data_IF_443237176901
#
_entry.id   IF_443237176901
#
_cell.length_a   1.000
_cell.length_b   1.000
_cell.length_c   1.000
_cell.angle_alpha   90.00
_cell.angle_beta   90.00
_cell.angle_gamma   90.00
#
_symmetry.space_group_name_H-M   'P 1'
#
loop_
_entity.id
_entity.type
_entity.pdbx_description
1 polymer ?
#
# COMPACT_ATOMS: atom_id res chain seq x y z
N UNK A 1 -0.59 -8.93 6.80
CA UNK A 1 -1.13 -7.38 6.60
C UNK A 1 -0.33 -6.64 7.72
N UNK A 2 0.13 -5.55 6.40
CA UNK A 2 0.58 -4.22 6.87
C UNK A 2 -0.11 -3.58 7.36
N UNK A 3 0.35 -2.71 9.19
CA UNK A 3 -0.25 -1.44 9.24
C UNK A 3 0.94 -0.42 9.35
N UNK A 4 0.42 0.54 8.40
CA UNK A 4 0.81 2.08 8.47
C UNK A 4 0.34 3.21 9.05
N UNK A 5 0.78 4.20 8.46
CA UNK A 5 -0.05 5.68 8.51
C UNK A 5 0.72 6.17 7.56
N UNK A 6 -0.45 6.09 6.63
CA UNK A 6 -0.64 7.10 5.02
C UNK A 6 -0.52 8.12 5.21
N UNK A 7 -0.80 9.06 5.99
CA UNK A 7 -0.91 10.60 5.96
C UNK A 7 1.30 10.88 6.61
N UNK A 8 1.33 9.72 7.12
CA UNK A 8 2.70 10.30 7.53
C UNK A 8 4.17 9.99 6.66
N UNK A 9 3.74 9.04 6.32
CA UNK A 9 4.32 8.15 5.02
C UNK A 9 4.51 9.27 3.93
N UNK A 10 2.89 9.97 3.19
CA UNK A 10 2.96 10.89 2.70
C UNK A 10 3.65 12.20 2.21
N UNK A 11 3.07 12.66 3.98
CA UNK A 11 4.53 13.86 4.16
C UNK A 11 5.88 13.58 4.05
N UNK A 12 6.14 12.83 4.69
CA UNK A 12 7.96 12.64 4.75
C UNK A 12 7.82 12.56 3.19
N UNK A 13 7.42 11.69 2.58
CA UNK A 13 8.18 11.47 1.12
C UNK A 13 7.68 12.52 0.24
N UNK A 14 6.89 13.62 0.72
CA UNK A 14 6.82 14.73 -0.51
C UNK A 14 5.99 14.24 -1.39
N UNK A 15 5.09 13.36 -1.79
CA UNK A 15 4.66 12.46 -2.68
C UNK A 15 5.57 12.43 -3.81
N UNK A 16 6.82 12.13 -2.98
CA UNK A 16 7.98 11.29 -4.27
C UNK A 16 7.49 9.59 -3.81
N UNK A 17 7.19 9.18 -5.22
CA UNK A 17 6.42 7.68 -5.22
C UNK A 17 7.82 6.57 -5.14
N UNK A 18 9.23 7.02 -5.54
CA UNK A 18 10.40 6.26 -5.22
C UNK A 18 10.59 5.42 -3.37
N UNK A 19 10.34 7.43 -2.74
CA UNK A 19 10.78 7.63 -1.46
C UNK A 19 9.28 6.36 -0.76
N UNK A 20 8.19 6.79 -1.01
CA UNK A 20 6.96 5.62 -0.87
C UNK A 20 7.07 4.23 -0.96
N UNK A 21 7.84 3.80 -1.97
CA UNK A 21 7.90 2.71 -2.50
C UNK A 21 9.22 2.06 -1.67
N UNK A 22 10.53 2.98 -1.36
CA UNK A 22 10.92 2.51 -0.22
C UNK A 22 10.45 2.39 1.04
N UNK A 23 9.84 2.97 1.55
CA UNK A 23 9.22 2.98 3.05
C UNK A 23 8.79 1.90 3.38
N UNK A 24 7.48 1.33 2.16
CA UNK A 24 6.84 0.46 2.05
C UNK A 24 7.45 -1.28 2.15
N UNK A 25 8.66 -1.13 1.00
CA UNK A 25 9.67 -2.27 1.37
C UNK A 25 10.70 -2.56 2.52
N UNK A 26 11.04 -1.32 3.58
CA UNK A 26 11.64 -1.29 4.22
C UNK A 26 10.56 -2.07 5.60
N UNK A 27 9.07 -1.63 5.62
CA UNK A 27 8.14 -2.23 6.69
C UNK A 27 7.78 -3.25 6.21
N UNK A 28 7.90 -3.38 4.83
CA UNK A 28 7.34 -4.86 4.78
C UNK A 28 8.31 -5.82 4.98
N UNK A 29 9.32 -5.71 4.70
CA UNK A 29 10.69 -6.63 4.84
C UNK A 29 11.32 -6.34 6.47
N UNK A 30 10.69 -6.07 7.31
CA UNK A 30 11.11 -5.16 8.55
C UNK A 30 12.77 -5.08 8.39
N UNK A 31 13.57 -4.00 7.36
CA UNK A 31 14.66 -3.94 7.03
C UNK A 31 15.50 -3.10 8.51
N UNK A 32 16.65 -3.20 8.57
CA UNK A 32 17.27 -2.53 9.84
C UNK A 32 18.56 -1.33 8.68
N UNK A 33 18.51 -0.32 8.71
CA UNK A 33 19.61 0.08 8.19
C UNK A 33 20.91 -0.51 8.46
N UNK A 34 21.88 -0.47 7.33
CA UNK A 34 23.12 -0.94 7.65
C UNK A 34 23.89 0.16 8.08
N UNK A 35 24.11 1.47 8.18
CA UNK A 35 24.69 2.17 8.25
C UNK A 35 23.80 3.84 8.41
N UNK A 36 24.48 4.94 8.71
CA UNK A 36 24.05 6.45 8.80
C UNK A 36 24.09 6.87 7.42
N UNK A 37 24.24 5.94 6.23
CA UNK A 37 24.21 6.50 4.98
C UNK A 37 23.03 5.63 3.95
N UNK A 38 22.51 4.81 5.06
CA UNK A 38 21.32 3.85 4.47
C UNK A 38 20.41 4.87 3.82
N UNK A 39 20.04 4.58 2.42
CA UNK A 39 18.86 5.65 2.53
C UNK A 39 17.15 5.35 3.17
N UNK A 40 17.33 4.32 3.77
CA UNK A 40 16.23 3.74 4.90
C UNK A 40 16.44 4.24 6.31
N UNK A 41 17.89 4.83 6.43
CA UNK A 41 18.26 5.31 8.24
C UNK A 41 16.88 6.28 8.56
N UNK A 42 16.93 6.98 7.85
CA UNK A 42 16.10 8.36 8.29
C UNK A 42 14.44 8.10 8.87
N UNK A 43 14.23 6.88 7.67
CA UNK A 43 12.81 6.71 7.90
C UNK A 43 12.75 5.68 9.03
N UNK A 44 14.02 4.69 9.66
CA UNK A 44 13.41 3.70 10.23
C UNK A 44 13.46 4.47 11.81
N UNK A 45 13.75 5.60 11.71
CA UNK A 45 14.16 6.66 13.26
C UNK A 45 12.46 6.76 13.65
N UNK A 46 11.40 7.06 12.24
CA UNK A 46 10.37 7.59 12.46
C UNK A 46 9.36 6.33 12.83
N UNK A 47 7.93 6.45 13.53
CA UNK A 47 7.12 5.63 13.79
C UNK A 47 6.40 5.76 12.79
N UNK A 48 6.11 4.82 11.98
CA UNK A 48 5.17 4.99 10.64
C UNK A 48 4.11 3.91 10.99
N UNK A 49 3.49 3.46 12.21
CA UNK A 49 2.38 2.70 12.12
C UNK A 49 1.47 3.96 12.30
N UNK A 50 0.14 2.66 11.91
CA UNK A 50 -0.87 3.89 11.83
C UNK A 50 -2.36 2.61 12.13
N UNK A 51 -3.42 3.34 11.27
CA UNK A 51 -4.90 2.34 11.41
C UNK A 51 -4.78 1.94 9.65
N UNK A 52 -4.46 2.33 8.58
CA UNK A 52 -4.08 2.30 7.42
C UNK A 52 -3.49 0.60 7.16
N UNK A 53 -4.29 -0.19 6.13
CA UNK A 53 -3.83 -1.46 6.37
C UNK A 53 -3.73 -2.54 4.57
N UNK A 54 -2.80 -2.91 4.56
CA UNK A 54 -2.29 -3.74 3.36
C UNK A 54 -2.33 -5.14 3.67
N UNK A 55 -3.84 -6.22 3.28
CA UNK A 55 -3.60 -7.69 4.09
C UNK A 55 -2.22 -8.58 3.84
N UNK A 56 -2.15 -8.26 2.14
CA UNK A 56 -1.04 -8.86 1.69
C UNK A 56 0.61 -8.16 1.18
N UNK A 57 1.30 -7.62 2.04
CA UNK A 57 2.14 -6.77 1.36
C UNK A 57 3.42 -7.13 0.43
N UNK A 58 3.74 -8.55 1.19
CA UNK A 58 4.60 -9.33 0.27
C UNK A 58 4.35 -9.69 -0.97
N UNK A 59 2.92 -10.16 -1.56
CA UNK A 59 2.73 -10.52 -3.08
C UNK A 59 2.97 -9.30 -3.46
N UNK A 60 2.75 -8.41 -3.29
CA UNK A 60 2.68 -7.01 -4.15
C UNK A 60 4.43 -6.46 -4.29
N UNK A 61 5.13 -6.69 -2.89
CA UNK A 61 6.39 -6.82 -2.94
C UNK A 61 7.12 -7.68 -3.99
N UNK A 62 6.52 -8.97 -4.28
CA UNK A 62 7.46 -9.70 -4.84
C UNK A 62 7.16 -9.64 -6.66
N UNK A 63 6.03 -9.17 -6.59
CA UNK A 63 5.39 -8.64 -8.21
C UNK A 63 5.95 -7.35 -8.50
N UNK A 64 6.60 -6.10 -7.69
CA UNK A 64 6.84 -4.77 -7.74
C UNK A 64 7.40 -4.34 -9.06
N UNK A 65 7.99 -5.40 -9.40
CA UNK A 65 8.99 -5.30 -10.31
C UNK A 65 8.16 -4.81 -11.81
N UNK A 66 6.79 -5.57 -11.57
CA UNK A 66 6.13 -5.65 -13.03
C UNK A 66 5.12 -3.98 -12.98
N UNK A 67 5.64 -3.34 -11.83
CA UNK A 67 4.60 -2.51 -12.09
C UNK A 67 5.57 -0.89 -11.85
N UNK A 68 4.82 0.22 -11.94
CA UNK A 68 5.57 1.80 -11.61
C UNK A 68 5.67 2.36 -9.95
N UNK A 69 6.88 2.71 -9.72
CA UNK A 69 6.22 3.09 -8.17
C UNK A 69 5.21 3.76 -7.40
N UNK A 70 4.54 4.98 -8.70
CA UNK A 70 3.25 5.22 -8.87
C UNK A 70 2.02 4.76 -8.60
N UNK A 71 1.75 3.69 -9.39
CA UNK A 71 0.54 2.82 -9.61
C UNK A 71 1.26 2.03 -8.03
N UNK A 72 2.11 1.60 -7.55
CA UNK A 72 2.19 1.11 -6.02
C UNK A 72 1.44 2.64 -4.77
N UNK A 73 2.51 3.33 -5.00
CA UNK A 73 1.66 4.72 -4.49
C UNK A 73 0.74 4.85 -4.12
N UNK A 74 -0.07 4.49 -5.58
CA UNK A 74 -1.49 5.18 -5.44
C UNK A 74 -2.56 3.85 -4.77
N UNK A 75 -1.76 2.85 -4.84
CA UNK A 75 -2.44 1.11 -4.41
C UNK A 75 -2.03 1.51 -2.69
N UNK A 76 -1.53 2.00 -2.43
CA UNK A 76 -0.89 2.33 -0.86
C UNK A 76 -2.10 3.14 -0.52
N UNK A 77 -2.18 4.19 -1.14
CA UNK A 77 -3.10 5.69 -1.00
C UNK A 77 -4.45 4.77 -0.87
N UNK A 78 -5.01 4.27 -1.89
CA UNK A 78 -6.26 3.35 -1.80
C UNK A 78 -6.76 2.47 -0.61
N UNK A 79 -5.53 1.51 -0.62
CA UNK A 79 -5.46 0.68 0.73
C UNK A 79 -5.96 1.46 2.08
N UNK A 80 -5.41 2.62 2.39
CA UNK A 80 -5.76 3.47 3.01
C UNK A 80 -7.02 4.11 3.66
N UNK A 81 -7.90 4.36 2.42
CA UNK A 81 -9.32 4.80 2.71
C UNK A 81 -10.02 3.85 3.25
N UNK A 82 -9.87 2.28 3.67
CA UNK A 82 -10.39 1.53 3.85
C UNK A 82 -10.47 0.98 5.45
N UNK A 83 -11.51 1.41 6.00
CA UNK A 83 -12.12 1.17 7.63
C UNK A 83 -11.42 -0.22 8.09
N UNK A 84 -10.22 -0.14 9.01
CA UNK A 84 -9.69 -1.18 9.34
C UNK A 84 -10.77 -1.84 10.61
N UNK A 85 -11.63 -1.31 10.66
CA UNK A 85 -12.53 -1.80 11.98
C UNK A 85 -14.10 -2.60 11.00
N UNK A 86 -14.19 -2.22 9.61
CA UNK A 86 -14.91 -3.05 8.51
C UNK A 86 -14.19 -4.55 8.54
N UNK A 87 -13.14 -4.09 7.62
CA UNK A 87 -11.94 -5.39 8.11
C UNK A 87 -12.18 -6.30 8.92
N UNK A 88 -11.98 -6.01 9.98
CA UNK A 88 -11.88 -7.10 11.56
C UNK A 88 -13.50 -7.37 11.42
N UNK A 89 -14.68 -6.66 11.31
CA UNK A 89 -15.71 -7.02 11.56
C UNK A 89 -15.94 -8.34 10.19
N UNK A 90 -15.55 -7.90 9.07
CA UNK A 90 -16.33 -8.62 8.01
C UNK A 90 -15.40 -9.27 7.00
N UNK A 91 -14.00 -9.30 7.54
CA UNK A 91 -13.14 -9.49 6.15
C UNK A 91 -12.96 -8.88 4.94
N UNK A 92 -13.75 -7.72 4.57
CA UNK A 92 -13.45 -7.10 3.99
C UNK A 92 -12.49 -6.12 3.12
N UNK A 93 -11.79 -6.42 2.02
CA UNK A 93 -10.79 -6.20 1.85
C UNK A 93 -10.60 -5.09 0.32
N UNK A 94 -12.18 -5.25 -0.74
CA UNK A 94 -12.41 -3.96 -1.53
C UNK A 94 -12.82 -2.68 -0.90
N UNK A 95 -12.55 -1.80 -1.93
CA UNK A 95 -12.99 -0.45 -1.45
C UNK A 95 -14.22 0.31 -2.70
N UNK A 96 -15.55 1.29 -1.57
CA UNK A 96 -15.96 1.05 -2.23
C UNK A 96 -15.97 2.74 -3.03
N UNK A 97 -16.29 2.46 -4.02
CA UNK A 97 -15.60 4.03 -5.17
C UNK A 97 -16.47 5.10 -4.56
N UNK A 98 -17.07 5.44 -4.02
CA UNK A 98 -17.94 7.03 -3.20
C UNK A 98 -16.81 7.21 -2.12
N UNK A 99 -15.88 6.58 -1.93
CA UNK A 99 -15.01 6.34 -0.47
C UNK A 99 -13.99 7.53 -1.23
N UNK A 100 -13.52 7.68 -2.78
CA UNK A 100 -12.70 7.80 -2.77
C UNK A 100 -12.80 9.26 -3.78
N UNK A 101 -12.74 10.62 -3.17
CA UNK A 101 -13.01 12.14 -4.10
C UNK A 101 -11.88 12.13 -4.75
N UNK A 102 -11.53 11.49 -5.86
CA UNK A 102 -10.47 12.20 -7.02
C UNK A 102 -10.73 11.26 -8.15
N UNK A 103 -9.96 12.13 -9.32
CA UNK A 103 -10.75 11.74 -10.49
C UNK A 103 -10.55 10.24 -10.46
N UNK A 104 -11.35 9.47 -10.93
CA UNK A 104 -11.35 8.20 -11.76
C UNK A 104 -9.77 8.17 -12.96
N UNK A 105 -9.93 9.06 -13.67
CA UNK A 105 -8.85 9.06 -14.77
C UNK A 105 -7.39 8.68 -13.77
N UNK A 106 -7.15 9.40 -13.22
CA UNK A 106 -6.12 9.12 -12.32
C UNK A 106 -5.94 7.93 -11.61
N UNK A 107 -6.30 6.97 -12.05
CA UNK A 107 -6.57 5.78 -11.27
C UNK A 107 -7.24 4.53 -12.28
N UNK A 108 -7.55 4.84 -12.74
CA UNK A 108 -8.06 3.97 -14.29
C UNK A 108 -7.09 3.12 -14.62
N UNK A 109 -6.03 3.51 -15.00
CA UNK A 109 -4.54 3.24 -15.88
C UNK A 109 -3.98 2.20 -14.72
N UNK A 110 -4.18 2.33 -13.22
CA UNK A 110 -3.47 1.55 -12.19
C UNK A 110 -3.73 -0.14 -12.39
N UNK A 111 -2.95 -1.05 -12.92
CA UNK A 111 -2.62 -2.48 -13.36
C UNK A 111 -2.69 -3.25 -12.04
N UNK A 112 -2.58 -2.85 -10.78
CA UNK A 112 -2.78 -3.22 -9.37
C UNK A 112 -4.18 -3.21 -9.06
N UNK A 113 -5.21 -2.63 -9.67
CA UNK A 113 -6.43 -2.06 -9.55
C UNK A 113 -7.12 -2.75 -10.39
N UNK A 114 -8.80 -3.34 -9.95
CA UNK A 114 -9.66 -3.82 -10.89
C UNK A 114 -10.80 -3.17 -10.04
N UNK A 115 -12.02 -2.13 -11.38
CA UNK A 115 -12.82 -1.82 -11.26
C UNK A 115 -13.69 -3.01 -11.64
N UNK A 116 -14.98 -2.13 -10.73
CA UNK A 116 -16.38 -3.30 -10.60
C UNK A 116 -17.23 -2.74 -10.50
N UNK A 117 -18.25 -2.23 -11.01
CA UNK A 117 -19.64 -1.28 -11.29
C UNK A 117 -18.93 0.04 -9.77
N UNK A 118 -19.09 -0.14 -8.70
CA UNK A 118 -18.78 1.04 -7.79
C UNK A 118 -17.81 0.30 -6.84
N UNK A 119 -16.95 -0.76 -6.95
CA UNK A 119 -16.09 -1.25 -6.02
C UNK A 119 -14.60 -1.32 -6.52
N UNK A 120 -13.74 -1.13 -5.87
CA UNK A 120 -11.76 -1.28 -6.53
C UNK A 120 -11.75 -2.29 -5.19
N UNK A 121 -10.86 -3.48 -6.34
CA UNK A 121 -10.85 -4.50 -5.91
C UNK A 121 -9.14 -4.53 -6.07
N UNK A 122 -8.27 -5.04 -5.11
CA UNK A 122 -7.48 -5.12 -4.97
C UNK A 122 -6.38 -5.93 -4.89
N UNK A 123 -6.01 -6.35 -6.42
CA UNK A 123 -5.82 -7.92 -7.31
C UNK A 123 -4.64 -8.80 -6.59
N UNK A 124 -3.93 -8.28 -5.54
CA UNK A 124 -3.03 -9.17 -5.34
C UNK A 124 -3.27 -9.39 -3.20
N UNK A 125 -4.15 -8.98 -2.94
CA UNK A 125 -4.52 -8.81 -1.67
C UNK A 125 -6.16 -10.07 -1.71
N UNK A 126 -6.56 -10.29 -3.26
CA UNK A 126 -7.66 -11.59 -3.44
C UNK A 126 -6.80 -12.55 -3.76
N UNK A 127 -5.44 -12.87 -3.60
CA UNK A 127 -4.90 -14.28 -3.98
C UNK A 127 -4.96 -14.60 -2.69
N UNK A 128 -5.30 -16.19 -2.12
CA UNK A 128 -4.93 -17.26 -1.04
C UNK A 128 -3.63 -16.88 -1.17
N UNK A 129 -3.13 -17.56 0.35
CA UNK A 129 -1.72 -17.53 0.51
C UNK A 129 -1.15 -18.75 0.17
N UNK A 130 -1.77 -19.51 -0.20
CA UNK A 130 -1.90 -21.22 -0.44
C UNK A 130 -1.02 -21.09 -1.61
N UNK A 131 -1.43 -20.01 -2.75
CA UNK A 131 -0.69 -20.60 -3.99
C UNK A 131 0.47 -19.96 -4.65
N UNK A 132 1.26 -19.62 -2.98
CA UNK A 132 2.86 -19.11 -3.15
C UNK A 132 3.86 -20.28 -3.32
N UNK A 133 3.80 -21.37 -3.26
CA UNK A 133 4.73 -22.83 -3.10
C UNK A 133 4.29 -23.39 -4.88
#
# INVERSE_FOLDING_TARGET
MLLYDWNKIFEISEGNTYIIFMIFRMLTCKLVPENKYDPIYEFSKKNLHGESFMVHPDILLFHAYKYEYREIAQYLALCSLRPIADYQATGKIDLDTWRVDLDPELIADNRLLRFEEDTIHFIHEEVPKEKLH
#
